data_IF_282180601075
#
_entry.id   IF_282180601075
#
_cell.length_a   1.000
_cell.length_b   1.000
_cell.length_c   1.000
_cell.angle_alpha   90.00
_cell.angle_beta   90.00
_cell.angle_gamma   90.00
#
_symmetry.space_group_name_H-M   'P 1'
#
loop_
_entity.id
_entity.type
_entity.pdbx_description
1 polymer ?
#
# COMPACT_ATOMS: atom_id res chain seq x y z
N UNK A 1 -24.16 23.88 -11.22
CA UNK A 1 -24.19 22.79 -10.28
C UNK A 1 -24.47 22.88 -9.03
N UNK A 2 -25.51 21.81 -8.56
CA UNK A 2 -25.51 21.61 -7.43
C UNK A 2 -24.75 20.13 -6.91
N UNK A 3 -24.28 20.49 -5.91
CA UNK A 3 -23.33 19.40 -5.66
C UNK A 3 -24.42 18.42 -4.51
N UNK A 4 -24.20 17.04 -4.67
CA UNK A 4 -25.10 16.04 -4.50
C UNK A 4 -24.18 14.98 -3.42
N UNK A 5 -24.91 15.11 -2.45
CA UNK A 5 -24.68 14.28 -1.25
C UNK A 5 -25.22 13.32 -1.60
N UNK A 6 -24.01 11.70 -1.51
CA UNK A 6 -24.60 10.50 -1.90
C UNK A 6 -23.78 9.72 -0.09
N UNK A 7 -24.52 8.99 0.79
CA UNK A 7 -25.03 7.81 1.36
C UNK A 7 -24.41 7.01 0.64
N UNK A 8 -23.65 6.18 1.54
CA UNK A 8 -23.35 4.46 1.16
C UNK A 8 -23.42 3.59 1.43
N UNK A 9 -24.46 2.77 1.77
CA UNK A 9 -24.41 1.87 2.92
C UNK A 9 -23.10 0.67 2.96
N UNK A 10 -23.23 0.18 4.07
CA UNK A 10 -21.82 -0.28 4.94
C UNK A 10 -21.98 -1.54 4.16
N UNK A 11 -23.01 -2.05 4.15
CA UNK A 11 -23.21 -3.70 3.52
C UNK A 11 -22.47 -3.66 2.07
N UNK A 12 -22.30 -2.88 1.60
CA UNK A 12 -22.03 -2.56 0.08
C UNK A 12 -20.75 -2.34 -0.24
N UNK A 13 -19.94 -1.74 1.23
CA UNK A 13 -18.55 -1.07 1.38
C UNK A 13 -18.16 -2.44 2.05
N UNK A 14 -18.76 -2.93 2.98
CA UNK A 14 -17.72 -4.06 3.54
C UNK A 14 -17.15 -5.30 2.92
N UNK A 15 -17.65 -5.75 2.11
CA UNK A 15 -17.14 -6.88 1.33
C UNK A 15 -15.46 -6.08 0.54
N UNK A 16 -15.88 -5.09 0.16
CA UNK A 16 -15.11 -4.31 -0.74
C UNK A 16 -13.73 -4.24 0.66
N UNK A 17 -14.10 -3.49 1.75
CA UNK A 17 -13.31 -3.19 2.66
C UNK A 17 -12.35 -4.37 3.07
N UNK A 18 -13.44 -5.71 2.83
CA UNK A 18 -12.83 -7.02 3.90
C UNK A 18 -11.23 -7.21 2.60
N UNK A 19 -11.43 -7.17 1.07
CA UNK A 19 -10.61 -7.67 0.28
C UNK A 19 -9.21 -6.86 0.47
N UNK A 20 -9.80 -5.72 0.24
CA UNK A 20 -8.26 -4.22 0.97
C UNK A 20 -7.70 -4.76 2.04
N UNK A 21 -8.30 -5.53 3.00
CA UNK A 21 -8.02 -5.36 4.31
C UNK A 21 -6.79 -6.24 3.97
N UNK A 22 -7.65 -7.91 3.65
CA UNK A 22 -6.81 -9.14 3.35
C UNK A 22 -5.39 -9.25 2.91
N UNK A 23 -6.04 -8.04 1.40
CA UNK A 23 -4.32 -7.82 0.81
C UNK A 23 -3.44 -7.08 1.35
N UNK A 24 -3.93 -6.00 2.14
CA UNK A 24 -2.51 -5.15 2.58
C UNK A 24 -2.55 -5.36 4.08
N UNK A 25 -3.00 -6.70 4.73
CA UNK A 25 -2.63 -7.06 6.47
C UNK A 25 -1.87 -8.36 5.70
N UNK A 26 -1.55 -8.95 4.89
CA UNK A 26 -1.19 -10.26 4.41
C UNK A 26 -1.58 -11.62 5.38
N UNK A 27 -3.21 -11.09 5.64
CA UNK A 27 -3.61 -12.68 5.96
C UNK A 27 -4.13 -13.30 5.27
N UNK A 28 -5.03 -14.10 5.58
CA UNK A 28 -5.38 -15.36 4.71
C UNK A 28 -6.72 -16.21 5.18
N UNK A 29 -8.13 -16.57 4.79
CA UNK A 29 -9.40 -16.89 5.58
C UNK A 29 -8.75 -18.49 5.31
N UNK A 30 -8.09 -18.98 4.52
CA UNK A 30 -7.85 -20.66 4.13
C UNK A 30 -6.85 -21.00 4.97
N UNK A 31 -5.91 -20.18 5.86
CA UNK A 31 -4.80 -20.46 6.58
C UNK A 31 -5.30 -20.47 7.66
N UNK A 32 -5.08 -21.85 8.53
CA UNK A 32 -5.74 -22.21 10.30
C UNK A 32 -4.85 -21.26 11.27
N UNK A 33 -3.70 -21.18 10.92
CA UNK A 33 -2.38 -20.04 11.83
C UNK A 33 -3.18 -19.07 11.77
N UNK A 34 -3.28 -18.30 10.81
CA UNK A 34 -4.07 -16.55 10.24
C UNK A 34 -5.58 -16.65 11.28
N UNK A 35 -6.26 -17.72 11.47
CA UNK A 35 -7.55 -17.74 11.94
C UNK A 35 -7.55 -16.87 13.35
N UNK A 36 -6.79 -16.24 14.25
CA UNK A 36 -6.22 -16.15 15.44
C UNK A 36 -6.06 -14.45 15.20
N UNK A 37 -4.86 -14.28 13.89
CA UNK A 37 -4.94 -12.93 13.80
C UNK A 37 -5.90 -12.05 12.98
N UNK A 38 -6.98 -12.94 12.34
CA UNK A 38 -7.71 -12.40 11.52
C UNK A 38 -8.80 -12.30 12.55
N UNK A 39 -9.12 -13.37 13.29
CA UNK A 39 -10.36 -13.06 14.23
C UNK A 39 -9.39 -11.46 15.07
N UNK A 40 -9.01 -11.32 15.50
CA UNK A 40 -8.51 -10.03 15.89
C UNK A 40 -8.73 -8.85 15.11
N UNK A 41 -8.29 -9.07 14.13
CA UNK A 41 -8.92 -7.94 12.90
C UNK A 41 -9.97 -7.67 12.57
N UNK A 42 -11.08 -8.74 12.42
CA UNK A 42 -12.28 -8.60 12.76
C UNK A 42 -12.90 -7.63 13.53
N UNK A 43 -12.31 -8.53 15.10
CA UNK A 43 -12.77 -7.74 16.56
C UNK A 43 -12.53 -6.53 16.31
N UNK A 44 -11.20 -5.71 15.33
CA UNK A 44 -11.19 -4.60 15.72
C UNK A 44 -11.97 -3.68 14.45
N UNK A 45 -12.64 -4.47 13.46
CA UNK A 45 -14.11 -3.65 12.64
C UNK A 45 -15.23 -3.47 13.13
N UNK A 46 -15.63 -4.71 13.85
CA UNK A 46 -16.82 -4.69 15.28
C UNK A 46 -16.57 -3.24 16.22
N UNK A 47 -15.42 -2.98 16.45
CA UNK A 47 -15.33 -1.92 17.22
C UNK A 47 -15.10 -0.71 16.86
N UNK A 48 -15.25 -0.50 15.60
CA UNK A 48 -15.02 0.75 14.27
C UNK A 48 -16.26 0.87 13.73
N UNK A 49 -16.91 -0.05 13.72
CA UNK A 49 -18.04 -0.15 12.98
C UNK A 49 -19.53 0.63 13.48
N UNK A 50 -19.67 0.88 14.74
CA UNK A 50 -20.94 1.61 14.74
C UNK A 50 -20.12 3.35 14.93
N UNK A 51 -18.69 4.02 14.37
CA UNK A 51 -18.59 4.77 14.05
C UNK A 51 -18.57 4.88 12.56
N UNK A 52 -18.87 3.81 11.86
CA UNK A 52 -18.44 3.96 9.76
C UNK A 52 -19.79 4.89 10.17
N UNK A 53 -19.95 5.91 9.01
CA UNK A 53 -20.60 6.31 8.37
C UNK A 53 -20.18 7.06 6.92
N UNK A 54 -20.15 6.29 5.75
CA UNK A 54 -20.00 6.24 4.47
C UNK A 54 -20.66 6.93 3.73
N UNK A 55 -20.16 8.83 3.33
CA UNK A 55 -20.73 9.59 2.85
C UNK A 55 -20.03 10.80 1.87
N UNK A 56 -20.33 11.10 0.90
CA UNK A 56 -19.67 11.75 -0.42
C UNK A 56 -20.54 12.57 -0.54
N UNK A 57 -19.63 13.63 -1.23
CA UNK A 57 -20.16 14.92 -1.94
C UNK A 57 -19.65 15.10 -3.40
N UNK A 58 -20.23 14.85 -4.33
CA UNK A 58 -19.63 14.98 -5.81
C UNK A 58 -20.30 16.36 -6.29
N UNK A 59 -19.34 16.91 -6.99
CA UNK A 59 -19.34 18.15 -7.57
C UNK A 59 -19.03 17.75 -9.47
N UNK A 60 -20.20 18.10 -10.38
CA UNK A 60 -19.67 18.09 -11.74
C UNK A 60 -19.16 19.50 -12.05
N UNK A 61 -18.11 19.20 -13.24
CA UNK A 61 -17.07 20.19 -13.64
C UNK A 61 -17.55 19.24 -15.30
N UNK A 62 -17.59 21.01 -15.93
CA UNK A 62 -17.18 20.80 -17.26
C UNK A 62 -16.23 20.50 -17.68
N UNK A 63 -16.22 20.07 -18.99
CA UNK A 63 -14.63 19.61 -19.77
C UNK A 63 -13.80 20.87 -19.95
N UNK A 64 -14.27 22.00 -19.95
CA UNK A 64 -13.45 23.68 -20.16
C UNK A 64 -12.53 23.77 -18.59
N UNK A 65 -13.13 22.94 -17.50
CA UNK A 65 -12.48 23.18 -16.48
C UNK A 65 -10.86 22.41 -16.40
N UNK A 66 -10.47 21.37 -17.30
CA UNK A 66 -9.59 20.80 -17.54
C UNK A 66 -8.60 21.43 -18.76
N UNK A 67 -7.42 22.29 -18.22
CA UNK A 67 -6.22 22.54 -19.38
C UNK A 67 -4.80 22.57 -18.96
N UNK A 68 -3.90 22.34 -20.04
CA UNK A 68 -2.39 22.89 -19.55
C UNK A 68 -2.71 21.72 -18.63
N UNK A 69 -2.82 20.23 -18.32
CA UNK A 69 -2.55 19.57 -17.42
C UNK A 69 -3.18 19.53 -15.43
N UNK A 70 -4.36 20.75 -15.36
CA UNK A 70 -4.72 21.27 -14.42
C UNK A 70 -6.08 21.12 -14.71
N UNK A 71 -6.87 20.66 -13.80
CA UNK A 71 -8.20 21.30 -13.00
C UNK A 71 -8.22 22.46 -12.42
N UNK A 72 -8.87 23.03 -13.25
CA UNK A 72 -9.40 25.10 -12.57
C UNK A 72 -11.06 24.94 -11.50
N UNK A 73 -10.75 24.76 -10.18
CA UNK A 73 -11.97 25.25 -10.03
C UNK A 73 -12.68 26.58 -9.56
N UNK A 74 -13.14 27.20 -9.30
CA UNK A 74 -13.54 28.50 -8.85
C UNK A 74 -12.64 29.40 -7.96
N UNK A 75 -11.48 28.57 -7.13
CA UNK A 75 -10.83 29.09 -6.30
C UNK A 75 -9.40 28.57 -6.21
N UNK A 76 -9.40 27.31 -6.71
CA UNK A 76 -8.46 26.96 -6.72
C UNK A 76 -7.69 25.80 -7.84
N UNK A 77 -6.99 25.53 -7.92
CA UNK A 77 -6.17 24.72 -9.42
C UNK A 77 -5.86 23.48 -8.28
N UNK A 78 -5.49 22.34 -8.94
CA UNK A 78 -5.69 20.82 -8.92
C UNK A 78 -4.41 20.20 -10.21
N UNK A 79 -3.50 20.02 -10.01
CA UNK A 79 -2.30 19.82 -10.95
C UNK A 79 -1.64 18.17 -10.21
N UNK A 80 -1.63 17.43 -10.73
CA UNK A 80 -0.77 16.06 -10.82
C UNK A 80 0.13 15.43 -11.84
N UNK A 81 1.14 14.93 -11.48
CA UNK A 81 1.82 14.42 -12.69
C UNK A 81 1.30 13.90 -13.71
N UNK A 82 0.33 12.56 -13.26
CA UNK A 82 -0.95 11.86 -14.21
C UNK A 82 -1.31 12.84 -14.97
N UNK A 83 -1.70 13.82 -14.61
CA UNK A 83 -2.87 14.86 -15.67
C UNK A 83 -2.17 15.55 -17.60
N UNK A 84 -0.24 14.99 -17.38
CA UNK A 84 -0.11 14.87 -18.64
C UNK A 84 0.21 13.93 -19.79
N UNK A 85 -0.99 12.84 -19.27
CA UNK A 85 -0.95 11.67 -20.14
C UNK A 85 -2.44 11.87 -20.58
N UNK A 86 -3.36 12.89 -20.21
CA UNK A 86 -5.08 12.99 -20.05
C UNK A 86 -4.83 14.25 -21.15
N UNK A 87 -5.57 14.05 -22.75
CA UNK A 87 -5.89 14.84 -23.49
C UNK A 87 -6.82 15.75 -23.53
N UNK A 88 -7.25 16.87 -23.01
CA UNK A 88 -8.13 17.94 -23.00
C UNK A 88 -9.38 17.25 -23.60
N UNK A 89 -8.78 17.34 -25.22
CA UNK A 89 -10.02 17.42 -26.10
C UNK A 89 -10.67 15.75 -25.68
N UNK A 90 -10.43 14.98 -25.31
CA UNK A 90 -11.38 13.87 -25.00
C UNK A 90 -12.11 13.95 -23.84
N UNK A 91 -11.77 14.88 -22.62
CA UNK A 91 -12.51 14.72 -21.69
C UNK A 91 -13.62 14.90 -21.75
N UNK A 92 -15.16 14.36 -21.32
CA UNK A 92 -16.41 14.34 -21.57
C UNK A 92 -17.02 15.01 -20.07
N UNK A 93 -16.71 14.89 -19.14
CA UNK A 93 -16.67 15.05 -17.68
C UNK A 93 -15.74 15.26 -16.87
N UNK A 94 -15.81 15.87 -15.85
CA UNK A 94 -15.18 15.52 -14.73
C UNK A 94 -16.11 15.66 -13.50
N UNK A 95 -15.43 14.66 -12.63
CA UNK A 95 -16.29 14.95 -11.30
C UNK A 95 -15.29 15.12 -10.08
N UNK A 96 -15.50 16.23 -9.07
CA UNK A 96 -14.76 16.80 -8.05
C UNK A 96 -15.29 15.70 -7.16
N UNK A 97 -14.77 14.64 -5.80
CA UNK A 97 -15.17 14.58 -5.11
C UNK A 97 -15.07 14.75 -3.79
N UNK A 98 -15.46 14.71 -2.51
CA UNK A 98 -15.27 14.59 -1.51
C UNK A 98 -16.04 13.10 -0.77
N UNK A 99 -14.99 12.17 -0.03
CA UNK A 99 -15.79 11.26 0.76
C UNK A 99 -15.13 11.30 2.23
N UNK A 100 -16.00 10.58 3.41
CA UNK A 100 -15.66 10.16 4.79
C UNK A 100 -16.17 9.26 5.14
N UNK A 101 -15.38 8.20 5.82
CA UNK A 101 -16.46 7.02 6.42
C UNK A 101 -16.48 7.36 7.59
N UNK A 102 -16.32 8.50 7.93
CA UNK A 102 -17.48 8.75 9.64
C UNK A 102 -15.85 8.60 10.77
N UNK A 103 -16.20 8.56 11.54
CA UNK A 103 -15.17 8.11 12.75
C UNK A 103 -14.33 7.62 12.98
N UNK A 104 -15.13 5.99 12.71
CA UNK A 104 -13.80 4.88 12.34
C UNK A 104 -13.43 4.46 13.26
N UNK A 105 -13.21 4.35 14.63
CA UNK A 105 -12.22 4.08 15.51
C UNK A 105 -12.79 3.15 16.49
N UNK A 106 -11.14 2.61 16.83
CA UNK A 106 -11.37 1.83 18.16
C UNK A 106 -10.57 2.49 18.80
N UNK A 107 -10.80 1.96 20.21
CA UNK A 107 -9.80 2.52 21.24
C UNK A 107 -9.06 1.19 21.71
N UNK A 108 -7.69 1.56 21.44
CA UNK A 108 -6.25 0.40 21.36
C UNK A 108 -5.52 0.72 22.59
N UNK A 109 -4.78 0.14 23.26
CA UNK A 109 -3.62 0.21 23.66
C UNK A 109 -2.63 -0.43 22.97
N UNK A 110 -2.59 -1.28 22.20
CA UNK A 110 -1.46 -1.94 21.32
C UNK A 110 -1.34 -1.76 19.95
N UNK A 111 -0.03 -1.50 19.21
CA UNK A 111 0.03 -0.84 17.94
C UNK A 111 -0.82 -1.60 16.96
N UNK A 112 -1.03 -3.41 17.12
CA UNK A 112 -1.24 -4.37 15.99
C UNK A 112 -2.94 -4.15 15.78
N UNK A 113 -3.47 -3.42 16.97
CA UNK A 113 -5.14 -3.24 16.64
C UNK A 113 -5.18 -2.25 15.81
N UNK A 114 -3.87 -0.88 16.18
CA UNK A 114 -4.19 0.60 15.53
C UNK A 114 -3.67 0.06 14.06
N UNK A 115 -2.99 -0.73 13.54
CA UNK A 115 -2.58 -0.85 12.55
C UNK A 115 -3.74 -1.63 11.82
N UNK A 116 -4.40 -2.64 12.34
CA UNK A 116 -5.61 -3.10 11.92
C UNK A 116 -7.03 -1.99 12.00
N UNK A 117 -7.19 -1.19 12.29
CA UNK A 117 -7.97 0.01 12.19
C UNK A 117 -7.65 0.92 11.46
N UNK A 118 -6.50 1.36 11.02
CA UNK A 118 -5.91 1.95 9.87
C UNK A 118 -6.52 1.89 8.82
N UNK A 119 -5.83 0.19 8.34
CA UNK A 119 -6.40 -1.13 7.32
C UNK A 119 -7.66 -0.86 7.18
N UNK A 120 -8.56 -1.04 8.25
CA UNK A 120 -9.97 -1.04 7.88
C UNK A 120 -10.49 0.52 7.41
N UNK A 121 -10.06 1.53 8.01
CA UNK A 121 -10.19 2.58 7.25
C UNK A 121 -10.04 3.40 5.96
N UNK A 122 -8.70 2.79 5.69
CA UNK A 122 -8.80 2.90 4.32
C UNK A 122 -9.24 2.01 3.41
N UNK A 123 -9.56 0.77 3.62
CA UNK A 123 -10.15 0.09 2.88
C UNK A 123 -12.08 0.36 2.65
N UNK A 124 -12.43 1.19 3.86
CA UNK A 124 -13.76 1.57 3.63
C UNK A 124 -13.42 3.02 2.12
N UNK A 125 -12.71 3.76 2.98
CA UNK A 125 -12.28 4.92 1.82
C UNK A 125 -11.79 4.45 0.52
N UNK A 126 -11.44 2.84 0.27
CA UNK A 126 -11.21 2.33 -0.99
C UNK A 126 -12.82 1.78 -1.52
N UNK A 127 -13.29 1.07 -0.74
CA UNK A 127 -14.66 0.99 -0.85
C UNK A 127 -15.83 2.23 -1.38
N UNK A 128 -15.46 3.43 -0.81
CA UNK A 128 -16.44 4.30 -1.12
C UNK A 128 -15.58 5.02 -2.46
N UNK A 129 -14.82 5.07 -2.99
CA UNK A 129 -14.63 5.40 -4.10
C UNK A 129 -15.09 4.68 -5.05
N UNK A 130 -14.50 3.61 -5.02
CA UNK A 130 -15.37 2.33 -5.77
C UNK A 130 -16.90 2.34 -5.88
N UNK A 131 -17.39 2.20 -5.48
CA UNK A 131 -19.19 2.67 -4.85
C UNK A 131 -19.09 3.78 -5.81
N UNK A 132 -18.80 5.23 -5.35
CA UNK A 132 -19.12 6.45 -6.17
C UNK A 132 -18.51 6.57 -7.57
N UNK A 133 -17.67 5.45 -8.01
CA UNK A 133 -17.43 5.39 -9.41
C UNK A 133 -18.20 4.60 -10.42
N UNK A 134 -19.16 3.44 -9.52
CA UNK A 134 -20.12 2.87 -10.35
C UNK A 134 -21.53 3.73 -10.64
N UNK A 135 -21.82 4.56 -9.50
CA UNK A 135 -22.36 5.85 -9.22
C UNK A 135 -22.18 6.98 -10.73
N UNK A 136 -21.20 7.31 -10.76
CA UNK A 136 -20.71 8.06 -11.65
C UNK A 136 -21.07 6.81 -13.34
N UNK A 137 -20.98 6.10 -13.18
CA UNK A 137 -21.18 5.25 -14.57
C UNK A 137 -22.85 5.10 -14.74
N UNK A 138 -23.71 4.68 -13.80
CA UNK A 138 -25.13 5.09 -13.67
C UNK A 138 -25.41 6.59 -14.73
N UNK A 139 -25.03 7.72 -14.13
CA UNK A 139 -25.05 9.03 -13.94
C UNK A 139 -24.87 9.14 -15.96
N UNK A 140 -23.90 8.44 -16.18
CA UNK A 140 -23.20 8.52 -17.78
C UNK A 140 -24.13 7.69 -18.21
N UNK A 141 -24.37 6.82 -18.15
CA UNK A 141 -25.45 5.63 -18.81
C UNK A 141 -27.22 6.91 -18.93
N UNK A 142 -27.22 7.52 -17.49
CA UNK A 142 -28.73 7.85 -17.82
C UNK A 142 -28.65 9.43 -18.78
N UNK A 143 -27.64 10.04 -19.32
CA UNK A 143 -27.41 10.91 -20.02
C UNK A 143 -27.27 10.70 -21.20
N UNK A 144 -26.77 9.00 -21.75
CA UNK A 144 -26.64 8.52 -22.98
C UNK A 144 -25.99 8.56 -23.78
N UNK A 145 -24.47 8.63 -22.71
CA UNK A 145 -23.47 8.63 -23.11
C UNK A 145 -22.88 7.24 -23.79
N UNK A 146 -22.33 6.68 -25.21
CA UNK A 146 -22.54 5.53 -25.49
C UNK A 146 -21.09 4.88 -25.61
N UNK A 147 -20.02 5.62 -25.37
CA UNK A 147 -18.87 5.55 -25.52
C UNK A 147 -17.89 6.44 -24.80
N UNK A 148 -17.59 5.92 -23.41
CA UNK A 148 -16.89 6.01 -22.24
C UNK A 148 -15.97 5.10 -21.42
N UNK A 149 -15.33 6.09 -20.89
CA UNK A 149 -14.22 5.22 -19.99
C UNK A 149 -14.65 6.60 -18.25
N UNK A 150 -14.00 5.40 -17.22
CA UNK A 150 -14.12 6.51 -15.99
C UNK A 150 -13.13 6.08 -15.03
N UNK A 151 -12.18 7.21 -14.99
CA UNK A 151 -11.16 6.71 -14.42
C UNK A 151 -10.90 6.24 -12.97
N UNK A 152 -10.01 5.43 -12.70
CA UNK A 152 -9.59 6.07 -10.83
C UNK A 152 -9.59 7.37 -10.25
N UNK A 153 -9.50 7.33 -9.04
CA UNK A 153 -10.05 8.44 -8.34
C UNK A 153 -8.33 9.32 -8.72
N UNK A 154 -8.25 10.21 -8.97
CA UNK A 154 -7.02 11.82 -8.90
C UNK A 154 -7.06 12.67 -7.43
N UNK A 155 -6.38 12.48 -6.76
CA UNK A 155 -6.71 13.18 -5.25
C UNK A 155 -5.49 13.67 -4.68
N UNK A 156 -5.50 14.84 -3.97
CA UNK A 156 -4.40 14.86 -2.64
C UNK A 156 -3.39 13.91 -1.77
N UNK A 157 -2.45 13.10 -2.17
CA UNK A 157 -1.85 12.06 -1.82
C UNK A 157 -1.55 11.27 -2.26
N UNK A 158 -1.91 11.20 -3.71
CA UNK A 158 -1.91 10.57 -4.94
C UNK A 158 -1.56 11.00 -5.61
N UNK A 159 -0.66 10.41 -7.09
CA UNK A 159 0.03 11.00 -8.61
C UNK A 159 0.85 11.84 -8.14
N UNK A 160 1.57 12.35 -7.01
CA UNK A 160 2.13 13.47 -6.58
C UNK A 160 1.39 14.73 -6.66
N UNK A 161 -0.04 14.80 -6.08
CA UNK A 161 -1.06 15.70 -5.93
C UNK A 161 -0.44 16.48 -4.10
N UNK A 162 0.05 17.46 -4.06
CA UNK A 162 0.40 17.81 -2.62
C UNK A 162 -0.95 17.72 -2.04
N UNK A 163 -0.93 17.02 -1.04
CA UNK A 163 -1.90 16.48 0.53
C UNK A 163 -2.64 17.91 1.42
N UNK A 164 -1.94 19.29 0.93
CA UNK A 164 -2.54 20.20 1.22
C UNK A 164 -3.61 20.45 0.65
N UNK A 165 -3.59 20.42 -0.58
CA UNK A 165 -4.86 20.61 -1.76
C UNK A 165 -6.01 20.09 -1.37
N UNK A 166 -6.05 19.10 -0.21
CA UNK A 166 -7.20 18.24 0.46
C UNK A 166 -8.05 19.80 1.16
N UNK A 167 -7.31 20.70 1.69
CA UNK A 167 -7.64 21.57 2.64
C UNK A 167 -8.59 22.83 1.34
N UNK A 168 -8.15 22.95 0.15
CA UNK A 168 -8.60 23.41 -0.82
C UNK A 168 -10.16 22.87 -1.12
N UNK A 169 -10.29 21.62 -1.05
CA UNK A 169 -11.16 20.95 -1.71
C UNK A 169 -11.82 21.27 -0.82
N UNK A 170 -12.12 20.89 0.63
CA UNK A 170 -12.66 21.15 1.67
C UNK A 170 -13.83 22.66 2.09
N UNK A 171 -13.03 23.12 1.35
CA UNK A 171 -13.41 24.94 1.43
C UNK A 171 -14.53 24.84 0.34
N UNK A 172 -13.94 24.40 -0.80
CA UNK A 172 -14.84 24.87 -2.40
C UNK A 172 -15.99 23.42 -2.86
N UNK A 173 -15.87 22.14 -2.25
CA UNK A 173 -16.78 21.94 -2.49
C UNK A 173 -17.51 21.16 -1.10
N UNK A 174 -17.27 22.07 0.11
CA UNK A 174 -18.49 22.06 1.58
C UNK A 174 -18.07 20.83 1.68
N UNK A 175 -16.90 20.49 2.87
CA UNK A 175 -16.84 18.80 3.37
C UNK A 175 -17.99 19.19 4.41
N UNK A 176 -18.97 20.26 4.90
CA UNK A 176 -19.73 19.88 6.27
C UNK A 176 -20.70 19.34 6.09
N UNK A 177 -21.29 19.26 4.56
CA UNK A 177 -22.39 18.25 3.76
C UNK A 177 -21.94 17.08 4.09
N UNK A 178 -20.87 16.37 4.71
CA UNK A 178 -20.61 15.00 5.24
C UNK A 178 -19.86 14.87 6.32
N UNK A 179 -20.64 16.19 7.40
CA UNK A 179 -19.76 16.06 8.57
C UNK A 179 -18.20 16.22 9.00
N UNK A 180 -17.60 16.89 7.96
CA UNK A 180 -15.94 17.13 7.89
C UNK A 180 -16.52 18.66 9.00
N UNK A 181 -15.84 18.60 9.90
CA UNK A 181 -15.36 19.82 10.30
C UNK A 181 -13.56 20.01 11.10
N UNK A 182 -13.45 21.22 9.83
CA UNK A 182 -11.91 21.90 9.37
C UNK A 182 -11.68 22.69 10.86
N UNK A 183 -10.86 22.29 12.03
CA UNK A 183 -10.71 22.85 12.68
C UNK A 183 -9.60 24.19 12.65
N UNK A 184 -8.39 23.73 11.62
CA UNK A 184 -7.88 24.53 11.36
C UNK A 184 -7.34 24.31 9.64
N UNK A 185 -6.68 25.45 8.99
CA UNK A 185 -6.09 24.92 8.15
C UNK A 185 -4.85 23.55 7.56
N UNK A 186 -4.43 23.37 8.93
CA UNK A 186 -3.00 22.60 9.07
C UNK A 186 -2.98 21.46 9.86
N UNK A 187 -4.25 21.20 10.10
CA UNK A 187 -4.87 20.47 10.50
C UNK A 187 -6.05 19.39 10.43
N UNK A 188 -5.57 18.68 9.37
CA UNK A 188 -6.65 18.02 8.77
C UNK A 188 -7.37 16.95 9.66
N UNK A 189 -8.09 16.30 9.77
CA UNK A 189 -8.72 15.53 10.45
C UNK A 189 -8.37 14.21 10.07
N UNK A 190 -7.62 13.48 10.95
CA UNK A 190 -7.44 12.07 11.31
C UNK A 190 -7.56 11.28 9.95
N UNK A 191 -6.83 10.43 8.76
CA UNK A 191 -6.59 9.63 7.92
C UNK A 191 -8.42 8.95 7.61
N UNK A 192 -9.81 10.03 7.52
CA UNK A 192 -10.80 8.90 7.38
C UNK A 192 -11.44 9.80 7.04
N UNK A 193 -11.09 10.13 5.56
CA UNK A 193 -11.80 11.49 4.37
C UNK A 193 -10.71 11.20 3.10
N UNK A 194 -11.16 11.49 2.36
CA UNK A 194 -10.30 11.57 1.22
C UNK A 194 -11.05 12.43 -0.24
N UNK A 195 -10.32 13.22 -0.65
CA UNK A 195 -11.01 14.02 -1.82
C UNK A 195 -10.36 13.47 -3.60
N UNK A 196 -11.06 13.77 -4.38
CA UNK A 196 -10.64 13.97 -5.73
C UNK A 196 -11.14 13.99 -6.91
N UNK A 197 -10.76 13.39 -8.57
CA UNK A 197 -11.43 13.60 -9.01
C UNK A 197 -11.67 12.43 -9.86
N UNK A 198 -12.48 11.97 -10.57
CA UNK A 198 -12.76 11.00 -11.68
C UNK A 198 -13.00 11.84 -13.12
N UNK A 199 -12.10 11.52 -13.79
CA UNK A 199 -12.26 11.99 -15.19
C UNK A 199 -13.12 10.90 -15.81
N UNK A 200 -14.19 11.39 -16.88
CA UNK A 200 -14.96 10.97 -18.02
C UNK A 200 -14.03 11.13 -19.57
N UNK A 201 -14.08 10.31 -20.12
CA UNK A 201 -13.05 10.32 -21.30
C UNK A 201 -13.69 9.40 -22.39
N UNK A 202 -13.54 10.09 -23.11
CA UNK A 202 -14.06 9.48 -25.25
C UNK A 202 -13.20 7.71 -25.33
N UNK A 203 -12.18 7.94 -24.70
CA UNK A 203 -10.98 6.45 -25.34
C UNK A 203 -10.29 6.24 -23.75
N UNK A 204 -9.86 4.99 -23.69
CA UNK A 204 -9.33 4.37 -22.33
C UNK A 204 -8.09 4.78 -22.50
N UNK A 205 -7.10 4.78 -24.07
CA UNK A 205 -5.70 4.87 -23.67
C UNK A 205 -4.92 5.92 -23.37
N UNK A 206 -5.69 6.90 -22.35
CA UNK A 206 -4.94 8.21 -22.12
C UNK A 206 -5.06 8.27 -20.62
N UNK A 207 -5.15 7.15 -19.91
CA UNK A 207 -5.72 7.65 -18.41
C UNK A 207 -4.72 6.90 -17.89
N UNK A 208 -3.87 7.68 -16.77
CA UNK A 208 -2.50 7.17 -16.10
C UNK A 208 -2.88 5.69 -15.53
N UNK A 209 -1.84 4.61 -15.45
CA UNK A 209 -1.54 3.29 -14.92
C UNK A 209 -1.80 3.02 -13.48
N UNK A 210 -2.87 2.09 -13.33
CA UNK A 210 -2.83 1.61 -11.75
C UNK A 210 -2.03 1.81 -10.58
N UNK A 211 -0.65 1.69 -11.30
CA UNK A 211 0.41 1.24 -10.63
C UNK A 211 0.89 2.77 -9.57
N UNK A 212 -0.04 3.78 -10.28
CA UNK A 212 0.81 5.10 -9.58
C UNK A 212 -0.06 5.44 -8.83
N UNK A 213 -1.43 5.05 -8.07
CA UNK A 213 -2.81 5.35 -7.84
C UNK A 213 -2.14 6.01 -6.18
N UNK A 214 -0.84 5.12 -5.91
CA UNK A 214 -0.23 5.28 -4.55
C UNK A 214 0.98 6.00 -4.93
N UNK A 215 1.52 6.97 -5.48
CA UNK A 215 2.43 7.44 -5.88
C UNK A 215 2.25 8.93 -5.11
N UNK A 216 3.21 9.17 -4.09
CA UNK A 216 3.04 10.40 -3.14
C UNK A 216 4.21 11.23 -4.04
N UNK A 217 4.63 11.49 -5.30
CA UNK A 217 5.34 12.01 -6.11
C UNK A 217 6.87 11.63 -6.01
N UNK A 218 7.86 12.53 -6.97
CA UNK A 218 9.32 12.73 -7.20
C UNK A 218 9.44 14.30 -7.10
N UNK A 219 10.44 14.69 -6.51
CA UNK A 219 11.35 16.08 -7.38
C UNK A 219 11.66 16.42 -8.72
N UNK A 220 11.66 15.04 -9.34
CA UNK A 220 12.06 15.37 -11.22
C UNK A 220 9.98 14.66 -11.74
N UNK A 221 9.45 14.85 -10.88
CA UNK A 221 8.06 14.52 -11.30
C UNK A 221 7.58 13.20 -12.50
N UNK A 222 6.82 12.91 -13.28
CA UNK A 222 6.80 11.96 -13.98
C UNK A 222 7.34 11.75 -14.81
N UNK A 223 8.39 12.96 -15.34
CA UNK A 223 9.54 12.53 -15.84
C UNK A 223 10.59 11.59 -15.66
N UNK A 224 10.52 11.65 -14.25
CA UNK A 224 11.94 10.18 -13.58
C UNK A 224 11.13 9.07 -13.87
N UNK A 225 9.98 8.56 -14.29
CA UNK A 225 9.66 7.24 -14.29
C UNK A 225 8.65 6.49 -15.31
N UNK A 226 8.43 8.20 -16.35
CA UNK A 226 7.40 7.88 -16.98
C UNK A 226 6.19 7.00 -16.88
N UNK A 227 5.90 7.32 -15.61
CA UNK A 227 4.49 6.24 -15.37
C UNK A 227 4.65 5.16 -14.89
N UNK A 228 5.87 4.54 -15.02
CA UNK A 228 6.10 3.16 -14.99
C UNK A 228 7.17 3.32 -13.33
N UNK A 229 6.52 1.82 -12.73
CA UNK A 229 7.13 1.80 -11.60
C UNK A 229 8.55 1.47 -11.28
N UNK A 230 9.06 2.51 -10.87
CA UNK A 230 11.06 2.12 -10.99
C UNK A 230 11.19 1.50 -9.91
N UNK A 231 12.28 0.39 -10.38
CA UNK A 231 13.26 -0.54 -9.20
C UNK A 231 14.79 -0.02 -9.51
N UNK A 232 15.03 0.66 -8.08
CA UNK A 232 16.37 0.98 -7.90
C UNK A 232 17.35 -0.13 -8.32
N UNK A 233 18.49 0.66 -8.71
CA UNK A 233 19.47 -0.45 -9.54
C UNK A 233 20.15 -0.74 -7.65
N UNK A 234 21.18 -1.93 -7.60
CA UNK A 234 21.79 -2.15 -6.16
C UNK A 234 22.54 -0.86 -6.08
N UNK A 235 23.25 -0.10 -6.68
CA UNK A 235 24.30 1.16 -6.49
C UNK A 235 23.52 1.92 -6.01
N UNK A 236 22.62 2.38 -6.44
CA UNK A 236 21.25 3.11 -6.03
C UNK A 236 20.49 2.69 -4.47
N UNK A 237 20.28 1.59 -4.12
CA UNK A 237 19.52 1.20 -2.78
C UNK A 237 20.86 1.45 -2.24
N UNK A 238 22.61 1.06 -2.82
CA UNK A 238 23.36 1.34 -1.35
C UNK A 238 23.64 3.08 -0.84
N UNK A 239 23.76 3.46 -2.03
CA UNK A 239 23.39 5.51 -2.00
C UNK A 239 22.35 5.60 -0.89
N UNK A 240 21.39 5.02 -1.14
CA UNK A 240 20.16 5.38 -0.13
C UNK A 240 20.60 5.28 1.28
N UNK A 241 20.98 3.70 1.58
CA UNK A 241 21.06 3.21 3.11
C UNK A 241 22.01 4.47 3.13
N UNK A 242 23.56 4.54 2.50
CA UNK A 242 24.59 5.40 2.93
C UNK A 242 23.95 6.60 3.14
N UNK A 243 22.96 7.55 2.56
CA UNK A 243 23.05 8.95 2.65
C UNK A 243 21.21 9.42 3.88
N UNK A 244 20.45 7.95 3.89
CA UNK A 244 19.75 8.05 5.01
C UNK A 244 20.31 7.82 6.35
N UNK A 245 21.94 7.72 6.40
CA UNK A 245 22.52 7.59 7.96
C UNK A 245 22.32 5.83 8.44
N UNK A 246 21.94 5.22 7.31
CA UNK A 246 22.12 3.34 8.16
C UNK A 246 23.22 3.27 8.48
N UNK A 247 23.01 1.97 9.49
CA UNK A 247 24.72 1.91 10.00
C UNK A 247 25.43 0.76 9.79
N UNK A 248 26.48 1.04 9.36
CA UNK A 248 27.13 0.03 8.30
C UNK A 248 27.51 -1.90 8.77
N UNK A 249 27.00 -1.71 9.93
CA UNK A 249 26.38 -2.96 10.11
C UNK A 249 25.06 -3.58 9.87
N UNK A 250 24.03 -2.71 9.83
CA UNK A 250 23.38 -2.77 8.91
C UNK A 250 22.88 -2.62 7.96
N UNK A 251 24.06 -2.69 6.63
CA UNK A 251 24.22 -2.12 5.55
C UNK A 251 24.36 -3.54 4.73
N UNK A 252 25.74 -3.98 6.18
CA UNK A 252 25.82 -5.22 5.81
C UNK A 252 25.21 -6.65 5.53
N UNK A 253 24.11 -6.56 6.82
CA UNK A 253 23.03 -7.21 6.68
C UNK A 253 22.05 -7.05 5.79
N UNK A 254 21.88 -5.71 5.05
CA UNK A 254 21.02 -5.67 4.18
C UNK A 254 21.25 -6.60 3.04
N UNK A 255 22.54 -6.87 2.90
CA UNK A 255 23.87 -7.00 1.70
C UNK A 255 22.89 -8.76 1.39
N UNK A 256 23.57 -8.98 2.90
CA UNK A 256 23.92 -10.80 3.04
C UNK A 256 22.13 -11.28 3.06
N UNK A 257 21.31 -10.39 3.41
CA UNK A 257 20.03 -10.72 3.20
C UNK A 257 19.59 -10.98 1.52
N UNK A 258 19.82 -9.57 0.97
CA UNK A 258 19.91 -10.14 -0.57
C UNK A 258 20.74 -10.58 -0.99
N UNK A 259 22.13 -11.12 -0.86
CA UNK A 259 22.21 -12.02 -1.03
C UNK A 259 22.09 -13.75 -1.43
N UNK A 260 20.85 -13.71 -0.31
CA UNK A 260 20.26 -15.50 0.10
C UNK A 260 19.05 -15.02 -0.61
N UNK A 261 18.69 -14.01 -0.33
CA UNK A 261 17.05 -13.93 -0.98
C UNK A 261 16.96 -14.25 -2.65
N UNK A 262 18.02 -13.52 -3.84
CA UNK A 262 18.50 -13.27 -4.79
C UNK A 262 18.88 -14.65 -5.42
N UNK A 263 19.89 -15.25 -4.30
CA UNK A 263 20.11 -16.84 -5.02
C UNK A 263 18.92 -17.67 -4.88
N UNK A 264 18.43 -17.64 -3.53
CA UNK A 264 17.01 -18.50 -3.58
C UNK A 264 16.33 -18.38 -4.74
N UNK A 265 15.82 -16.87 -5.11
CA UNK A 265 15.03 -16.71 -6.24
C UNK A 265 15.19 -16.76 -7.64
N UNK A 266 17.14 -16.74 -7.67
CA UNK A 266 17.15 -17.56 -9.23
C UNK A 266 17.43 -18.81 -9.53
N UNK A 267 17.47 -19.64 -8.43
CA UNK A 267 17.48 -21.24 -8.44
C UNK A 267 15.54 -21.41 -8.35
N UNK A 268 14.46 -20.75 -7.61
CA UNK A 268 13.40 -20.51 -8.09
C UNK A 268 12.66 -20.56 -9.68
N UNK A 269 13.38 -19.36 -10.22
CA UNK A 269 13.08 -18.92 -11.98
C UNK A 269 13.57 -20.14 -12.30
N UNK A 270 14.76 -20.31 -12.33
CA UNK A 270 15.23 -21.78 -12.95
C UNK A 270 14.24 -23.32 -13.71
N UNK A 271 13.71 -23.01 -12.13
CA UNK A 271 12.08 -24.26 -12.02
C UNK A 271 10.92 -23.42 -12.72
N UNK A 272 11.10 -22.20 -13.17
CA UNK A 272 9.87 -21.64 -13.71
C UNK A 272 9.00 -20.91 -13.21
N UNK A 273 9.36 -20.74 -11.66
CA UNK A 273 8.36 -19.83 -10.49
C UNK A 273 8.73 -18.41 -11.89
N UNK A 274 8.03 -17.46 -11.03
CA UNK A 274 8.13 -16.31 -11.96
C UNK A 274 7.84 -15.25 -10.61
N UNK A 275 9.18 -15.01 -10.67
CA UNK A 275 9.37 -13.91 -9.82
C UNK A 275 10.03 -12.82 -10.67
N UNK A 276 9.85 -11.28 -10.14
CA UNK A 276 10.33 -9.97 -10.23
C UNK A 276 12.39 -10.01 -9.48
N UNK A 277 13.25 -10.71 -9.94
CA UNK A 277 14.63 -10.40 -9.15
C UNK A 277 15.61 -8.88 -9.11
N UNK A 278 15.25 -8.15 -10.60
CA UNK A 278 15.54 -6.65 -9.52
C UNK A 278 14.44 -6.21 -8.10
N UNK A 279 13.26 -6.27 -8.57
CA UNK A 279 12.24 -5.83 -7.32
C UNK A 279 12.95 -6.70 -5.93
N UNK A 280 12.54 -8.13 -5.83
CA UNK A 280 13.60 -8.61 -4.61
C UNK A 280 14.85 -7.91 -4.31
N UNK A 281 15.80 -8.00 -5.15
CA UNK A 281 16.92 -7.28 -4.82
C UNK A 281 17.23 -6.26 -4.33
N UNK A 282 16.45 -4.95 -4.85
CA UNK A 282 15.92 -3.73 -4.35
C UNK A 282 15.22 -3.71 -3.03
N UNK A 283 14.55 -4.51 -2.84
CA UNK A 283 13.55 -4.77 -1.77
C UNK A 283 14.40 -5.28 -0.32
N UNK A 284 15.57 -6.11 -1.01
CA UNK A 284 15.52 -6.96 0.12
C UNK A 284 17.29 -5.72 0.59
N UNK A 285 17.57 -5.32 0.00
CA UNK A 285 18.82 -4.01 0.43
C UNK A 285 17.84 -2.90 1.02
N UNK A 286 16.66 -2.24 1.04
CA UNK A 286 16.23 -1.41 1.35
C UNK A 286 15.47 -1.39 2.46
N UNK A 287 14.86 -2.88 2.59
CA UNK A 287 13.85 -3.24 4.20
C UNK A 287 14.21 -2.73 5.66
N UNK A 288 15.27 -2.39 5.69
CA UNK A 288 16.23 -2.34 6.80
C UNK A 288 16.84 -0.36 6.96
N UNK A 289 16.29 0.03 5.64
CA UNK A 289 17.05 1.56 5.40
C UNK A 289 17.18 2.58 6.92
N UNK A 290 15.48 2.21 7.56
CA UNK A 290 15.62 3.52 8.88
C UNK A 290 15.35 2.12 9.89
N UNK A 291 16.39 1.80 10.07
CA UNK A 291 16.35 0.33 10.94
C UNK A 291 16.80 1.02 12.50
N UNK A 292 17.20 2.56 12.65
CA UNK A 292 17.42 3.13 14.14
C UNK A 292 15.87 4.02 14.09
N UNK A 293 15.09 4.10 13.73
CA UNK A 293 13.78 4.65 13.74
C UNK A 293 12.60 3.63 13.93
N UNK A 294 11.56 3.95 15.67
CA UNK A 294 10.87 3.14 15.87
C UNK A 294 9.59 2.99 14.59
N UNK A 295 9.43 1.95 14.28
CA UNK A 295 8.37 1.55 13.21
C UNK A 295 9.31 1.51 11.72
N UNK A 296 10.44 1.08 11.66
CA UNK A 296 11.59 0.68 10.70
C UNK A 296 10.95 0.29 9.53
N UNK A 297 10.39 -0.47 9.12
CA UNK A 297 9.28 -0.83 7.89
C UNK A 297 8.26 -0.25 7.30
N UNK A 298 7.24 0.79 8.07
CA UNK A 298 6.50 1.91 7.56
C UNK A 298 7.69 3.22 7.17
N UNK A 299 8.66 3.47 8.08
CA UNK A 299 9.73 4.77 7.70
C UNK A 299 10.42 4.11 6.30
N UNK A 300 10.94 3.06 6.26
CA UNK A 300 11.80 2.65 5.03
C UNK A 300 10.53 2.67 4.02
N UNK A 301 9.36 2.37 4.02
CA UNK A 301 8.29 2.30 2.79
C UNK A 301 8.28 3.43 2.41
N UNK A 302 7.73 5.13 3.74
CA UNK A 302 7.93 6.29 3.12
C UNK A 302 9.35 6.84 2.55
N UNK A 303 10.31 6.25 2.43
CA UNK A 303 11.39 6.75 2.33
C UNK A 303 11.15 6.27 0.65
N UNK A 304 11.29 5.27 0.04
CA UNK A 304 11.20 4.03 -0.74
C UNK A 304 10.17 4.87 -1.64
N UNK A 305 9.08 5.36 -1.00
CA UNK A 305 7.96 5.95 -2.30
C UNK A 305 8.13 7.50 -2.10
N UNK A 306 8.86 8.18 -1.39
CA UNK A 306 9.28 9.62 -1.94
C UNK A 306 10.38 9.68 -2.94
N UNK A 307 10.83 8.26 -3.24
CA UNK A 307 11.76 8.26 -4.03
C UNK A 307 11.50 7.27 -5.66
N UNK A 308 10.14 7.16 -5.51
CA UNK A 308 9.48 6.65 -6.46
C UNK A 308 9.65 5.08 -7.03
N UNK A 309 9.64 4.42 -5.37
CA UNK A 309 10.01 2.79 -5.80
C UNK A 309 8.67 2.20 -4.96
N UNK A 310 7.72 2.18 -5.78
CA UNK A 310 6.44 1.89 -4.66
C UNK A 310 6.16 0.59 -4.65
N UNK A 311 6.69 -0.21 -5.05
CA UNK A 311 6.55 -2.04 -5.62
C UNK A 311 7.40 -2.85 -4.26
N UNK A 312 8.66 -1.61 -4.31
CA UNK A 312 9.53 -1.80 -3.17
C UNK A 312 9.18 -1.52 -1.55
N UNK A 313 8.61 -0.23 -1.71
CA UNK A 313 8.21 0.36 -0.45
C UNK A 313 6.80 -1.11 -0.26
N UNK A 314 5.92 -1.15 -0.57
CA UNK A 314 5.25 -2.56 -0.65
C UNK A 314 5.76 -3.06 0.35
N UNK A 315 6.94 -3.99 -0.01
CA UNK A 315 7.57 -5.03 0.24
C UNK A 315 8.17 -4.46 1.75
N UNK A 316 8.65 -3.54 1.67
CA UNK A 316 9.67 -3.10 2.98
C UNK A 316 8.07 -2.92 4.44
N UNK A 317 7.20 -2.43 3.47
CA UNK A 317 6.19 -2.10 4.47
C UNK A 317 5.75 -2.82 5.69
N UNK A 318 5.67 -4.32 5.24
CA UNK A 318 4.74 -5.58 5.67
C UNK A 318 6.11 -6.07 6.29
N UNK A 319 7.82 -6.09 6.23
CA UNK A 319 8.71 -7.11 6.41
C UNK A 319 8.58 -7.69 7.89
N UNK A 320 8.34 -6.79 8.71
CA UNK A 320 8.23 -6.66 10.36
C UNK A 320 7.14 -7.85 11.01
N UNK A 321 5.99 -7.78 10.13
CA UNK A 321 4.96 -8.57 11.11
C UNK A 321 4.40 -9.40 9.98
N UNK A 322 5.05 -9.62 8.63
CA UNK A 322 4.63 -10.78 7.66
C UNK A 322 4.68 -12.09 8.41
N UNK A 323 3.55 -13.00 8.11
CA UNK A 323 3.16 -14.33 8.86
C UNK A 323 2.90 -14.95 7.47
N UNK A 324 3.76 -15.87 7.22
CA UNK A 324 4.09 -16.20 5.44
C UNK A 324 3.04 -17.79 5.81
N UNK A 325 2.65 -17.76 4.60
CA UNK A 325 1.64 -18.64 4.25
C UNK A 325 2.08 -19.75 3.25
N UNK A 326 2.53 -21.20 3.53
CA UNK A 326 3.14 -21.95 2.69
C UNK A 326 2.35 -22.64 2.03
N UNK A 327 0.83 -22.48 2.22
CA UNK A 327 0.05 -22.84 1.18
C UNK A 327 -0.60 -21.98 0.07
N UNK A 328 -0.19 -21.26 0.07
CA UNK A 328 -0.78 -19.99 -0.81
C UNK A 328 -0.04 -20.47 -2.45
N UNK A 329 -0.93 -20.51 -3.68
CA UNK A 329 -1.16 -20.76 -4.49
C UNK A 329 0.49 -20.30 -5.44
N UNK A 330 1.42 -19.19 -5.22
CA UNK A 330 2.86 -18.70 -5.54
C UNK A 330 3.61 -18.45 -4.18
N UNK A 331 4.89 -18.53 -4.94
CA UNK A 331 5.84 -17.88 -3.75
C UNK A 331 6.23 -16.48 -4.48
N UNK A 332 6.12 -15.39 -3.68
CA UNK A 332 6.35 -14.04 -3.97
C UNK A 332 7.48 -13.34 -3.35
N UNK A 333 7.70 -12.15 -4.11
CA UNK A 333 9.33 -11.60 -3.53
C UNK A 333 9.10 -11.16 -1.98
N UNK A 334 8.02 -11.32 -1.92
CA UNK A 334 7.94 -11.04 -0.63
C UNK A 334 8.22 -12.65 0.51
N UNK A 335 8.09 -13.10 0.55
CA UNK A 335 8.48 -14.50 0.94
C UNK A 335 9.97 -14.42 0.76
N UNK A 336 10.42 -14.70 -0.14
CA UNK A 336 11.90 -14.78 -0.26
C UNK A 336 12.81 -13.79 0.22
N UNK A 337 11.76 -13.05 0.27
CA UNK A 337 12.86 -11.48 1.73
C UNK A 337 12.51 -11.75 2.85
N UNK A 338 11.07 -12.01 3.34
CA UNK A 338 11.06 -12.14 5.14
C UNK A 338 11.95 -13.73 5.50
N UNK A 339 11.54 -14.43 4.64
CA UNK A 339 12.64 -15.70 4.96
C UNK A 339 14.49 -15.65 4.50
N UNK A 340 14.52 -15.05 3.97
CA UNK A 340 16.21 -15.05 3.64
C UNK A 340 16.27 -13.94 4.91
N UNK A 341 15.83 -12.96 5.38
CA UNK A 341 16.19 -12.16 6.94
C UNK A 341 15.68 -13.20 7.91
N UNK A 342 15.03 -13.84 7.76
CA UNK A 342 15.17 -14.72 8.91
C UNK A 342 16.29 -16.12 9.02
N UNK A 343 16.76 -15.99 7.99
CA UNK A 343 18.07 -16.64 7.89
C UNK A 343 19.55 -16.52 7.83
N UNK A 344 19.44 -15.20 7.92
CA UNK A 344 20.55 -13.94 8.11
C UNK A 344 20.84 -13.59 9.60
N UNK A 345 21.91 -13.79 10.01
CA UNK A 345 22.37 -12.92 11.41
C UNK A 345 23.96 -12.13 11.32
N UNK A 346 23.40 -11.16 11.40
CA UNK A 346 24.19 -10.12 11.33
C UNK A 346 24.86 -9.14 9.99
N UNK A 347 25.47 -10.08 9.26
CA UNK A 347 26.34 -10.11 7.83
C UNK A 347 26.39 -11.57 7.22
N UNK A 348 26.22 -12.70 7.69
CA UNK A 348 26.71 -14.03 7.95
C UNK A 348 24.76 -15.01 7.96
N UNK A 349 24.92 -15.63 6.49
CA UNK A 349 23.65 -16.59 6.30
C UNK A 349 24.15 -17.49 7.56
N UNK A 350 22.77 -17.83 8.49
CA UNK A 350 22.89 -19.08 9.62
C UNK A 350 22.22 -20.23 8.99
N UNK A 351 21.15 -20.12 8.21
CA UNK A 351 20.37 -20.96 8.28
C UNK A 351 18.97 -20.59 9.45
N UNK A 352 17.79 -21.30 8.80
CA UNK A 352 16.68 -20.76 9.59
C UNK A 352 16.57 -21.26 11.27
N UNK A 353 17.03 -22.65 11.55
CA UNK A 353 16.63 -23.22 12.83
C UNK A 353 17.87 -22.72 13.71
N UNK A 354 19.13 -22.09 13.53
CA UNK A 354 20.21 -21.70 14.31
C UNK A 354 19.60 -20.12 14.26
N UNK A 355 18.98 -19.59 13.46
CA UNK A 355 18.14 -17.76 13.69
C UNK A 355 17.49 -18.21 14.35
N UNK A 356 16.45 -19.08 14.59
CA UNK A 356 15.09 -19.35 15.53
C UNK A 356 15.43 -19.69 16.82
N UNK A 357 16.45 -20.52 16.84
CA UNK A 357 16.68 -20.85 18.50
C UNK A 357 17.73 -19.54 18.91
N UNK A 358 18.17 -19.09 18.18
CA UNK A 358 18.78 -17.37 18.97
C UNK A 358 17.60 -16.50 19.58
N UNK A 359 16.65 -16.31 18.46
CA UNK A 359 15.56 -15.33 18.75
C UNK A 359 14.98 -16.01 20.30
N UNK A 360 14.28 -17.59 19.98
CA UNK A 360 13.65 -18.06 21.09
C UNK A 360 14.32 -18.05 22.14
N UNK A 361 15.66 -17.78 22.52
CA UNK A 361 16.19 -17.73 23.69
C UNK A 361 16.09 -16.19 24.02
N UNK A 362 16.22 -15.38 23.41
CA UNK A 362 16.24 -14.40 23.61
C UNK A 362 14.88 -14.09 24.33
N UNK A 363 14.21 -14.15 23.51
CA UNK A 363 12.65 -13.77 24.09
C UNK A 363 12.09 -14.69 25.17
N UNK A 364 12.95 -15.84 25.33
CA UNK A 364 12.52 -16.66 26.43
C UNK A 364 13.22 -15.97 27.68
N UNK A 365 14.36 -15.64 27.69
CA UNK A 365 15.25 -14.86 28.46
C UNK A 365 14.34 -12.85 29.18
N UNK A 366 13.50 -12.64 28.17
CA UNK A 366 12.81 -11.66 28.20
C UNK A 366 11.30 -11.82 28.98
N UNK A 367 11.07 -12.80 28.81
CA UNK A 367 9.37 -13.72 29.80
C UNK A 367 8.43 -12.81 28.67
N UNK A 368 8.48 -13.16 27.42
CA UNK A 368 7.80 -12.53 26.34
C UNK A 368 7.27 -14.11 25.71
N UNK A 369 5.74 -13.84 26.17
CA UNK A 369 4.78 -15.26 25.42
C UNK A 369 5.50 -15.87 24.12
N UNK A 370 6.00 -16.79 23.90
CA UNK A 370 6.84 -17.34 22.62
C UNK A 370 5.53 -18.21 21.77
N UNK A 371 4.49 -18.09 22.30
CA UNK A 371 3.60 -18.87 21.32
C UNK A 371 2.86 -18.76 19.91
N UNK A 372 2.76 -17.50 19.47
CA UNK A 372 2.87 -16.51 18.56
C UNK A 372 4.13 -17.02 17.66
N UNK A 373 5.24 -16.98 17.97
CA UNK A 373 6.75 -17.14 17.47
C UNK A 373 6.91 -18.10 17.34
N UNK A 374 6.62 -19.44 18.00
CA UNK A 374 6.16 -20.95 17.27
C UNK A 374 5.83 -20.74 16.13
N UNK A 375 4.19 -20.13 16.38
CA UNK A 375 3.33 -21.26 14.72
C UNK A 375 4.39 -20.16 14.41
N UNK A 376 4.87 -19.09 14.16
CA UNK A 376 5.69 -18.24 13.21
C UNK A 376 7.29 -19.26 12.56
N UNK A 377 7.56 -20.06 13.30
CA UNK A 377 8.85 -20.85 13.47
C UNK A 377 8.39 -21.89 12.52
N UNK A 378 7.16 -22.56 12.53
CA UNK A 378 6.46 -23.30 11.84
C UNK A 378 6.10 -23.22 10.24
N UNK A 379 5.77 -22.07 10.20
CA UNK A 379 5.19 -21.78 8.74
C UNK A 379 6.33 -21.46 7.77
N UNK A 380 7.62 -20.99 8.72
CA UNK A 380 8.67 -20.65 8.15
C UNK A 380 9.78 -21.99 7.74
N UNK A 381 9.47 -22.96 8.66
CA UNK A 381 10.07 -24.46 8.20
C UNK A 381 9.16 -24.70 7.04
N UNK A 382 7.84 -24.84 7.45
CA UNK A 382 7.05 -25.19 5.64
C UNK A 382 7.66 -24.79 4.46
N UNK A 383 7.53 -23.12 4.49
CA UNK A 383 7.47 -22.55 3.18
C UNK A 383 9.45 -23.19 2.71
N UNK A 384 10.25 -22.90 3.93
CA UNK A 384 11.83 -23.39 3.61
C UNK A 384 11.39 -25.02 3.00
N UNK A 385 11.05 -26.12 3.30
CA UNK A 385 10.63 -27.42 2.56
C UNK A 385 9.82 -27.06 1.52
N UNK A 386 9.22 -26.11 1.14
CA UNK A 386 8.45 -26.31 -0.03
C UNK A 386 9.61 -25.39 -1.25
N UNK A 387 10.07 -24.61 -0.79
CA UNK A 387 10.93 -23.81 -1.86
C UNK A 387 12.33 -24.74 -2.01
N UNK A 388 13.02 -25.76 -0.77
CA UNK A 388 13.28 -27.13 -1.40
C UNK A 388 13.34 -27.91 -1.92
N UNK A 389 12.05 -28.56 -2.16
CA UNK A 389 11.16 -29.29 -2.92
C UNK A 389 11.39 -29.09 -4.69
N UNK A 390 10.69 -27.57 -4.53
CA UNK A 390 10.53 -26.70 -6.02
C UNK A 390 12.38 -27.23 -6.48
N UNK A 391 12.91 -26.12 -6.25
CA UNK A 391 14.76 -26.22 -6.59
C UNK A 391 15.44 -27.31 -6.71
N UNK A 392 15.42 -28.46 -5.30
CA UNK A 392 15.59 -30.02 -5.73
C UNK A 392 16.82 -29.98 -5.12
N UNK A 393 17.14 -29.45 -3.86
CA UNK A 393 18.56 -29.25 -2.55
C UNK A 393 17.72 -28.48 -1.62
N UNK A 394 18.79 -28.23 -0.56
CA UNK A 394 18.84 -27.97 0.41
C UNK A 394 19.19 -26.28 0.14
N UNK A 395 18.09 -25.74 1.05
CA UNK A 395 19.08 -23.61 0.60
C UNK A 395 20.06 -23.58 1.37
N UNK A 396 20.47 -25.09 2.40
CA UNK A 396 21.70 -24.83 3.09
C UNK A 396 22.64 -24.96 1.84
N UNK A 397 22.66 -26.13 1.49
CA UNK A 397 23.38 -26.25 -0.42
C UNK A 397 24.18 -25.61 -0.55
N UNK A 398 22.53 -24.58 -1.14
CA UNK A 398 22.94 -23.77 -2.15
C UNK A 398 23.58 -22.32 -1.54
N UNK A 399 23.94 -22.32 -0.33
CA UNK A 399 24.47 -21.10 0.21
C UNK A 399 25.71 -21.60 0.46
N UNK A 400 25.79 -22.72 0.64
CA UNK A 400 27.29 -23.39 0.57
C UNK A 400 28.17 -23.10 -0.72
#
# INVERSE_FOLDING_TARGET
MKNKCIKLEYQDAEPIAMEYFLENSGLDTDVENHKILLSEGLHVLENCKPGIDIAAVIMPLEPDAFHNSTIYMEKSKYTCTAFHQISPRQVVKIYAYLLSVGECRSITNNQAEQYYADLWANGFLEAGRQILREKIYQYIEDIGIEEYYISHSFGPGCYGMPLYKLSDMLEEIDGSIIGIKVVRKIELPNNRFSGGFFFVTSEEGELPSEECRNCIGHEGGCMFCGGKNLIPTRETCLELLESHGTPPHVIRHCMAVCDTAVRIGKALVEKGVILDLPLLEAASLLHDIARVEENHGVKGALIAERHGYHQVAKLIKCHMFYAMDPNKEKITELDLLCLADRMVREDEYVGLDDRMQYVMDKLVAAGVNTERFLHRIEENRLMKERIEKIIGKSIDDLMA
#
